data_IF_223427794461
#
_entry.id   IF_223427794461
#
_cell.length_a   1.000
_cell.length_b   1.000
_cell.length_c   1.000
_cell.angle_alpha   90.00
_cell.angle_beta   90.00
_cell.angle_gamma   90.00
#
_symmetry.space_group_name_H-M   'P 1'
#
loop_
_entity.id
_entity.type
_entity.pdbx_description
1 polymer ?
#
# COMPACT_ATOMS: atom_id res chain seq x y z
N UNK A 1 -4.62 3.39 1.63
CA UNK A 1 -4.95 3.97 0.57
C UNK A 1 -5.76 4.93 1.05
N UNK A 2 -6.30 5.71 2.56
CA UNK A 2 -6.98 6.59 2.92
C UNK A 2 -6.84 7.60 3.15
N UNK A 3 -5.56 8.03 3.12
CA UNK A 3 -4.86 10.05 3.33
C UNK A 3 -4.02 10.62 1.96
N UNK A 4 -4.44 11.20 1.42
CA UNK A 4 -3.83 12.02 0.27
C UNK A 4 -3.60 11.82 -1.05
N UNK A 5 -2.53 10.89 -1.22
CA UNK A 5 -1.94 10.15 -2.19
C UNK A 5 -2.90 8.80 -2.64
N UNK A 6 -2.67 8.02 -1.62
CA UNK A 6 -3.63 7.18 -1.85
C UNK A 6 -5.20 6.76 -2.00
N UNK A 7 -6.00 8.21 -1.37
CA UNK A 7 -7.43 9.09 -2.17
C UNK A 7 -7.50 9.21 -3.28
N UNK A 8 -6.32 10.35 -3.95
CA UNK A 8 -6.55 10.22 -5.16
C UNK A 8 -6.24 9.51 -6.08
N UNK A 9 -5.19 8.49 -5.93
CA UNK A 9 -5.19 7.34 -6.66
C UNK A 9 -6.46 6.55 -6.84
N UNK A 10 -6.96 6.16 -5.57
CA UNK A 10 -8.15 5.48 -5.43
C UNK A 10 -9.33 6.44 -6.65
N UNK A 11 -9.00 7.58 -6.35
CA UNK A 11 -10.44 8.49 -7.21
C UNK A 11 -10.20 8.29 -8.64
N UNK A 12 -8.90 8.08 -9.34
CA UNK A 12 -8.54 7.73 -10.79
C UNK A 12 -9.01 6.40 -11.12
N UNK A 13 -9.01 5.33 -10.24
CA UNK A 13 -9.23 4.25 -10.11
C UNK A 13 -10.57 4.06 -10.50
N UNK A 14 -11.18 5.03 -9.77
CA UNK A 14 -12.69 5.02 -9.97
C UNK A 14 -13.14 5.18 -11.29
N UNK A 15 -12.68 6.42 -11.34
CA UNK A 15 -12.69 6.86 -12.84
C UNK A 15 -12.90 6.19 -13.71
N UNK A 16 -11.56 5.54 -13.87
CA UNK A 16 -11.58 4.78 -15.15
C UNK A 16 -12.25 3.39 -14.98
N UNK A 17 -13.22 3.31 -13.75
CA UNK A 17 -13.99 1.76 -14.40
C UNK A 17 -13.68 0.66 -13.27
N UNK A 18 -12.38 0.45 -12.52
CA UNK A 18 -11.66 -0.52 -11.89
C UNK A 18 -13.08 -0.80 -10.44
N UNK A 19 -13.39 -1.78 -10.14
CA UNK A 19 -13.24 -2.20 -8.80
C UNK A 19 -12.02 -2.12 -7.93
N UNK A 20 -12.50 -1.35 -6.83
CA UNK A 20 -11.21 -1.42 -5.79
C UNK A 20 -11.71 -1.92 -4.31
N UNK A 21 -10.67 -2.86 -3.94
CA UNK A 21 -10.07 -3.31 -2.43
C UNK A 21 -9.60 -1.99 -1.69
N UNK A 22 -10.12 -1.66 -0.47
CA UNK A 22 -8.92 -0.48 -0.17
C UNK A 22 -8.53 -0.77 1.14
N UNK A 23 -7.48 -1.00 1.41
CA UNK A 23 -7.32 -1.46 2.71
C UNK A 23 -6.48 -0.05 3.68
N UNK A 24 -6.62 -0.07 4.87
CA UNK A 24 -5.88 0.41 6.07
C UNK A 24 -5.71 -0.15 7.48
N UNK A 25 -4.61 0.29 8.58
CA UNK A 25 -4.66 -0.63 10.17
C UNK A 25 -5.62 0.08 10.48
N UNK A 26 -6.34 1.29 10.11
CA UNK A 26 -7.68 2.46 10.84
C UNK A 26 -8.56 2.20 10.55
N UNK A 27 -9.54 2.22 10.91
CA UNK A 27 -11.05 1.79 10.63
C UNK A 27 -11.34 3.67 10.07
N UNK A 28 -10.50 3.33 9.03
CA UNK A 28 -11.00 5.11 8.24
C UNK A 28 -12.61 5.40 7.22
N UNK A 29 -12.85 6.51 7.26
CA UNK A 29 -14.11 6.69 7.47
C UNK A 29 -14.03 6.53 5.24
N UNK A 30 -14.45 5.35 4.85
CA UNK A 30 -14.48 5.17 3.64
C UNK A 30 -15.63 5.86 2.65
N UNK A 31 -16.60 5.89 3.78
CA UNK A 31 -17.63 6.16 3.00
C UNK A 31 -17.91 7.36 1.60
N UNK A 32 -17.06 8.51 1.98
CA UNK A 32 -16.90 9.56 0.81
C UNK A 32 -16.36 8.98 -0.01
N UNK A 33 -15.45 7.75 -0.35
CA UNK A 33 -14.69 7.19 -1.18
C UNK A 33 -16.08 6.37 -2.35
N UNK A 34 -16.77 5.53 -1.53
CA UNK A 34 -17.99 5.15 -1.99
C UNK A 34 -19.27 5.92 -2.80
N UNK A 35 -19.46 6.98 -1.91
CA UNK A 35 -20.09 8.13 -2.59
C UNK A 35 -20.43 8.41 -3.70
N UNK A 36 -18.92 7.85 -4.51
CA UNK A 36 -18.41 8.27 -6.05
C UNK A 36 -18.31 7.31 -6.87
N UNK A 37 -18.81 6.20 -6.84
CA UNK A 37 -18.70 4.92 -7.28
C UNK A 37 -20.21 5.03 -8.29
N UNK A 38 -19.91 5.13 -9.69
CA UNK A 38 -20.81 5.15 -10.81
C UNK A 38 -21.46 3.19 -10.22
N UNK A 39 -22.95 3.26 -10.58
CA UNK A 39 -23.68 2.45 -10.73
C UNK A 39 -23.34 1.05 -10.58
N UNK A 40 -22.29 0.49 -11.10
CA UNK A 40 -21.26 -0.74 -11.33
C UNK A 40 -20.13 -1.41 -10.81
N UNK A 41 -19.50 0.13 -9.94
CA UNK A 41 -18.13 0.15 -9.49
C UNK A 41 -18.26 -0.72 -8.05
N UNK A 42 -17.87 -1.37 -7.99
CA UNK A 42 -17.64 -1.94 -6.07
C UNK A 42 -16.56 -1.56 -5.76
N UNK A 43 -16.65 -1.44 -4.24
CA UNK A 43 -15.59 -0.54 -3.51
C UNK A 43 -15.77 -1.20 -2.02
N UNK A 44 -14.50 -1.96 -1.67
CA UNK A 44 -14.82 -2.82 0.02
C UNK A 44 -13.65 -2.04 0.63
N UNK A 45 -13.82 -1.57 1.69
CA UNK A 45 -12.95 -1.51 2.59
C UNK A 45 -12.33 -2.43 3.61
N UNK A 46 -11.36 -3.01 3.92
CA UNK A 46 -10.64 -3.62 4.54
C UNK A 46 -9.90 -3.06 5.79
N UNK A 47 -10.12 -3.91 6.98
CA UNK A 47 -8.77 -3.24 8.12
C UNK A 47 -8.10 -4.42 7.54
N UNK A 48 -6.24 -3.75 7.48
CA UNK A 48 -5.43 -4.45 7.67
C UNK A 48 -3.96 -4.26 7.73
N UNK A 49 -2.95 -4.70 9.02
CA UNK A 49 -1.69 -3.89 9.03
C UNK A 49 -1.12 -4.92 8.09
N UNK A 50 0.32 -4.36 7.42
CA UNK A 50 1.11 -4.90 6.83
C UNK A 50 2.01 -5.45 7.21
N UNK A 51 1.96 -5.32 8.29
CA UNK A 51 3.17 -6.32 9.10
C UNK A 51 2.06 -7.30 9.77
N UNK A 52 1.06 -7.77 9.48
CA UNK A 52 0.62 -8.83 10.05
C UNK A 52 0.70 -9.78 8.98
N UNK A 53 1.31 -11.34 8.84
CA UNK A 53 0.77 -12.19 7.70
C UNK A 53 -0.02 -11.97 7.62
N UNK A 54 -1.16 -12.84 8.84
CA UNK A 54 -2.10 -13.49 8.64
C UNK A 54 -3.45 -12.25 7.61
N UNK A 55 -3.37 -11.43 8.34
CA UNK A 55 -3.97 -10.41 7.99
C UNK A 55 -4.45 -10.05 6.39
N UNK A 56 -2.75 -9.75 5.71
CA UNK A 56 -2.26 -10.01 4.49
C UNK A 56 -2.93 -11.05 3.23
N UNK A 57 -3.01 -12.13 3.96
CA UNK A 57 -3.60 -13.46 3.37
C UNK A 57 -5.05 -13.41 3.59
N UNK A 58 -5.55 -13.06 4.85
CA UNK A 58 -6.93 -13.08 4.88
C UNK A 58 -7.57 -11.75 4.16
N UNK A 59 -6.48 -10.74 4.28
CA UNK A 59 -7.20 -9.74 3.02
C UNK A 59 -7.54 -10.00 1.25
N UNK A 60 -5.92 -10.88 1.16
CA UNK A 60 -6.29 -11.55 -0.33
C UNK A 60 -7.20 -12.51 -1.02
N UNK A 61 -7.62 -13.13 0.05
CA UNK A 61 -8.74 -14.26 0.18
C UNK A 61 -10.28 -13.38 -0.01
N UNK A 62 -10.27 -12.52 1.03
CA UNK A 62 -11.45 -11.87 1.09
C UNK A 62 -11.87 -10.89 -0.32
N UNK A 63 -10.56 -10.02 -1.02
CA UNK A 63 -10.55 -9.72 -2.21
C UNK A 63 -10.86 -10.34 -3.17
N UNK A 64 -10.36 -11.26 -3.44
CA UNK A 64 -10.69 -12.56 -4.50
C UNK A 64 -12.16 -13.23 -4.65
N UNK A 65 -12.30 -13.39 -3.06
CA UNK A 65 -14.02 -13.87 -3.16
C UNK A 65 -14.96 -12.75 -3.72
N UNK A 66 -14.47 -11.41 -3.30
CA UNK A 66 -15.32 -9.98 -3.38
C UNK A 66 -15.21 -9.32 -4.90
N UNK A 67 -13.85 -9.67 -5.84
CA UNK A 67 -13.73 -8.76 -6.55
C UNK A 67 -13.46 -10.50 -7.74
N UNK A 68 -13.20 -11.54 -7.80
CA UNK A 68 -12.74 -12.27 -8.48
C UNK A 68 -11.35 -12.52 -8.96
N UNK A 69 -10.74 -11.88 -8.40
CA UNK A 69 -9.27 -11.93 -8.69
C UNK A 69 -8.58 -10.20 -8.38
N UNK A 70 -7.27 -10.44 -8.57
CA UNK A 70 -6.16 -8.79 -8.06
C UNK A 70 -5.76 -8.80 -9.49
N UNK A 71 -6.11 -7.52 -10.30
CA UNK A 71 -5.08 -7.74 -11.49
C UNK A 71 -4.14 -6.22 -10.89
N UNK A 72 -4.30 -5.09 -10.01
CA UNK A 72 -3.25 -3.91 -9.91
C UNK A 72 -3.08 -4.23 -8.10
N UNK A 73 -1.87 -4.43 -7.95
CA UNK A 73 -1.49 -3.98 -6.13
C UNK A 73 -1.16 -2.33 -6.16
N UNK A 74 -1.64 -2.13 -5.62
CA UNK A 74 -0.94 -0.42 -5.12
C UNK A 74 -0.21 -0.33 -3.65
N UNK A 75 0.97 0.09 -3.68
CA UNK A 75 1.70 -0.47 -2.31
C UNK A 75 1.73 1.21 -2.07
N UNK A 76 0.66 1.65 -1.05
CA UNK A 76 0.88 3.03 -0.42
C UNK A 76 1.50 3.04 0.59
N UNK A 77 1.50 1.84 1.45
CA UNK A 77 1.62 1.93 3.05
C UNK A 77 3.14 2.53 3.39
N UNK A 78 3.05 3.75 4.33
CA UNK A 78 4.39 4.48 4.67
C UNK A 78 4.28 5.28 5.60
N UNK A 79 5.73 4.98 6.47
CA UNK A 79 5.70 5.88 7.44
C UNK A 79 7.53 6.36 7.42
N UNK A 80 7.45 7.46 8.12
CA UNK A 80 8.74 8.12 8.47
C UNK A 80 8.79 8.46 9.62
N UNK A 81 10.21 8.71 9.94
CA UNK A 81 10.69 9.22 11.05
C UNK A 81 11.62 10.03 10.91
N UNK A 82 11.39 11.23 11.65
CA UNK A 82 12.32 12.43 11.43
C UNK A 82 13.45 12.45 12.61
N UNK A 83 14.57 11.83 12.26
CA UNK A 83 15.92 11.70 13.48
C UNK A 83 17.44 11.77 12.08
N UNK A 84 17.91 12.57 12.69
CA UNK A 84 19.42 12.23 12.38
C UNK A 84 20.09 11.07 12.77
N UNK A 85 21.05 10.25 12.03
CA UNK A 85 21.80 9.33 12.07
C UNK A 85 22.34 8.99 13.57
N UNK A 86 22.54 10.31 14.27
CA UNK A 86 23.17 10.12 15.58
C UNK A 86 22.34 9.57 16.64
N UNK A 87 20.45 10.46 16.12
CA UNK A 87 19.94 9.95 16.93
C UNK A 87 18.33 9.39 16.96
N UNK A 88 18.69 8.66 15.67
CA UNK A 88 17.85 7.38 15.16
C UNK A 88 18.00 6.57 16.43
N UNK A 89 17.09 5.33 17.11
CA UNK A 89 16.77 4.53 17.59
C UNK A 89 17.53 3.21 16.34
N UNK A 90 17.66 2.03 17.22
CA UNK A 90 17.56 0.65 16.28
C UNK A 90 16.52 0.00 16.09
N UNK A 91 15.14 0.62 17.04
CA UNK A 91 13.66 0.15 17.21
C UNK A 91 13.34 0.56 15.99
N UNK A 92 13.18 2.09 16.05
CA UNK A 92 13.24 3.04 14.72
C UNK A 92 13.44 2.93 13.17
N UNK A 93 14.25 2.50 13.20
CA UNK A 93 15.03 2.01 11.59
C UNK A 93 14.69 0.90 11.36
N UNK A 94 14.40 -0.24 12.38
CA UNK A 94 13.85 -1.32 12.33
C UNK A 94 12.33 -1.69 11.81
N UNK A 95 11.95 -0.34 12.59
CA UNK A 95 9.95 -0.49 12.31
C UNK A 95 10.18 0.08 10.97
N UNK A 96 11.02 1.35 10.38
CA UNK A 96 10.83 1.93 9.12
C UNK A 96 10.99 0.64 7.77
N UNK A 97 12.10 -0.08 7.89
CA UNK A 97 12.42 -0.72 7.18
C UNK A 97 11.75 -2.04 7.05
N UNK A 98 10.95 -2.56 8.36
CA UNK A 98 9.96 -3.17 8.44
C UNK A 98 8.55 -2.47 7.51
N UNK A 99 8.14 -1.73 7.85
CA UNK A 99 6.87 -1.22 6.93
C UNK A 99 7.33 -0.90 5.94
N UNK A 100 8.36 0.47 4.74
CA UNK A 100 8.24 0.93 4.11
C UNK A 100 9.01 -0.25 3.00
N UNK A 101 9.98 -1.17 2.87
CA UNK A 101 10.68 -2.22 2.58
C UNK A 101 9.72 -3.63 2.57
N UNK A 102 10.05 -4.63 3.83
CA UNK A 102 9.87 -5.45 4.00
C UNK A 102 7.70 -5.56 3.79
N UNK A 103 7.00 -5.09 4.49
CA UNK A 103 5.75 -4.68 4.28
C UNK A 103 5.28 -4.44 2.74
N UNK A 104 5.61 -4.22 1.70
CA UNK A 104 5.55 -3.79 0.23
C UNK A 104 5.93 -5.02 -0.38
N UNK A 105 7.26 -5.44 0.06
CA UNK A 105 7.67 -7.15 -0.76
C UNK A 105 6.54 -7.96 -0.12
N UNK A 106 5.99 -8.43 1.02
CA UNK A 106 4.91 -9.25 1.32
C UNK A 106 3.92 -9.07 0.80
N UNK A 107 3.60 -7.52 0.83
CA UNK A 107 1.81 -7.52 -0.05
C UNK A 107 1.71 -7.66 -0.99
N UNK A 108 3.03 -7.17 -1.87
CA UNK A 108 3.44 -7.78 -3.04
C UNK A 108 3.12 -9.16 -3.80
N UNK A 109 4.38 -9.75 -3.11
CA UNK A 109 3.99 -11.14 -3.11
C UNK A 109 2.88 -12.05 -2.61
N UNK A 110 1.93 -11.45 -1.99
CA UNK A 110 0.94 -11.86 -1.15
C UNK A 110 -0.43 -11.63 -2.53
N UNK A 111 -0.48 -10.77 -2.59
CA UNK A 111 -1.53 -9.94 -3.65
C UNK A 111 -1.36 -9.94 -5.13
N UNK A 112 0.08 -10.35 -5.68
CA UNK A 112 0.09 -10.21 -7.39
C UNK A 112 -1.09 -11.84 -7.10
N UNK A 113 -1.29 -11.92 -8.24
CA UNK A 113 -1.89 -13.05 -8.55
C UNK A 113 -1.17 -14.22 -9.10
N UNK A 114 -1.31 -15.32 -8.15
CA UNK A 114 -0.90 -16.97 -8.18
C UNK A 114 -1.68 -17.73 -9.10
N UNK A 115 -2.65 -17.28 -10.00
CA UNK A 115 -3.11 -17.65 -11.26
C UNK A 115 -2.28 -18.63 -12.22
N UNK A 116 -2.49 -20.07 -12.22
CA UNK A 116 -1.65 -20.57 -13.21
C UNK A 116 -2.37 -20.02 -14.64
N UNK A 117 -2.71 -19.14 -14.89
CA UNK A 117 -3.56 -18.17 -16.15
C UNK A 117 -2.48 -17.32 -15.97
N UNK A 118 -2.62 -16.51 -17.54
CA UNK A 118 -1.48 -15.72 -17.80
C UNK A 118 -2.37 -14.29 -17.56
N UNK A 119 -2.95 -13.83 -16.19
CA UNK A 119 -3.47 -12.25 -15.96
C UNK A 119 -2.87 -11.46 -16.26
N UNK A 120 -2.24 -10.34 -16.82
CA UNK A 120 -1.85 -9.17 -16.57
C UNK A 120 -1.73 -8.41 -15.45
N UNK A 121 -0.84 -8.69 -14.45
CA UNK A 121 -0.90 -8.11 -13.49
C UNK A 121 -0.08 -6.42 -13.15
N UNK A 122 -0.60 -5.83 -12.73
CA UNK A 122 0.40 -4.88 -12.46
C UNK A 122 0.85 -3.90 -10.68
N UNK A 123 1.86 -3.88 -10.42
CA UNK A 123 1.90 -3.41 -9.33
C UNK A 123 2.79 -1.95 -9.22
N UNK A 124 2.19 -1.28 -8.23
CA UNK A 124 2.57 0.57 -8.60
C UNK A 124 2.98 0.51 -7.02
N UNK A 125 4.12 1.21 -7.00
CA UNK A 125 4.84 1.57 -5.57
C UNK A 125 4.99 2.83 -5.38
N UNK A 126 4.06 3.58 -4.18
CA UNK A 126 4.19 5.01 -3.78
C UNK A 126 5.51 4.79 -3.08
N UNK A 127 6.49 5.45 -3.91
CA UNK A 127 7.83 5.89 -3.19
C UNK A 127 8.00 7.25 -2.97
N UNK A 128 9.01 7.80 -2.34
CA UNK A 128 9.57 8.95 -2.39
C UNK A 128 10.57 9.81 -2.92
N UNK A 129 10.45 11.17 -3.20
CA UNK A 129 11.58 11.71 -3.97
C UNK A 129 12.61 11.57 -3.43
N UNK A 130 12.47 11.32 -1.71
CA UNK A 130 13.47 10.97 -0.70
C UNK A 130 14.48 9.90 -1.14
N UNK A 131 13.55 8.82 -2.14
CA UNK A 131 14.49 7.92 -2.40
C UNK A 131 15.88 8.48 -3.40
N UNK A 132 15.35 9.91 -4.16
CA UNK A 132 16.61 9.65 -5.24
C UNK A 132 17.21 11.31 -4.18
N UNK A 133 16.68 11.94 -3.79
CA UNK A 133 17.60 13.03 -2.53
C UNK A 133 17.41 13.14 -1.56
N UNK A 134 18.62 13.40 -0.86
CA UNK A 134 19.31 12.83 0.50
C UNK A 134 18.69 14.04 1.39
N UNK A 135 18.33 14.20 2.93
CA UNK A 135 17.97 15.11 3.99
C UNK A 135 18.92 14.40 5.23
N UNK A 136 19.99 15.41 6.02
CA UNK A 136 20.89 14.88 7.28
C UNK A 136 19.28 14.04 8.25
N UNK A 137 18.07 14.73 8.07
CA UNK A 137 17.75 14.52 9.25
C UNK A 137 16.70 13.73 9.10
N UNK A 138 16.56 12.89 7.97
CA UNK A 138 15.62 11.69 7.44
C UNK A 138 16.57 10.94 7.23
N UNK A 139 17.55 10.42 7.78
CA UNK A 139 18.51 9.44 6.66
C UNK A 139 18.12 8.11 6.67
N UNK A 140 17.73 7.47 7.79
CA UNK A 140 17.09 6.29 8.08
C UNK A 140 16.11 6.12 7.00
N UNK A 141 14.90 6.91 6.59
CA UNK A 141 14.07 7.06 5.66
C UNK A 141 14.20 6.89 4.13
N UNK A 142 15.38 7.19 3.92
CA UNK A 142 16.46 7.75 2.56
C UNK A 142 17.01 6.18 2.10
N UNK A 143 17.23 5.81 3.53
CA UNK A 143 17.78 4.07 2.70
C UNK A 143 17.46 3.16 2.23
N UNK A 144 15.88 3.05 2.48
CA UNK A 144 15.09 2.38 1.59
C UNK A 144 14.66 2.36 0.41
N UNK A 145 15.25 3.70 -0.36
CA UNK A 145 14.54 4.02 -1.25
C UNK A 145 15.45 4.43 -2.34
N UNK A 146 16.73 3.92 -2.53
CA UNK A 146 17.97 4.62 -3.56
C UNK A 146 17.76 3.65 -4.29
N UNK A 147 17.77 4.38 -5.43
CA UNK A 147 17.77 3.92 -6.75
C UNK A 147 19.60 4.02 -7.15
N UNK A 148 20.52 2.76 -8.00
CA UNK A 148 21.92 2.93 -8.26
C UNK A 148 22.74 3.67 -8.78
#
# INVERSE_FOLDING_TARGET
AATKIGRSLAGEFIKKGCNLAISNIKKDDFHKLVDHSKQDISITPHLMDTLKKDEVYNYAKEVSQQHGGIHIVGNNTGVVVMASVEHITFDNFEWLARINLSGTVYETKTLLPSSGQEVEGYTINISSAFGVVTSPVQAAYHSFFCEP
#
